data_IF_274077533887
#
_entry.id   IF_274077533887
#
_cell.length_a   1.000
_cell.length_b   1.000
_cell.length_c   1.000
_cell.angle_alpha   90.00
_cell.angle_beta   90.00
_cell.angle_gamma   90.00
#
_symmetry.space_group_name_H-M   'P 1'
#
loop_
_entity.id
_entity.type
_entity.pdbx_description
1 polymer ?
#
# COMPACT_ATOMS: atom_id res chain seq x y z
N UNK A 1 45.71 -51.88 -9.13
CA UNK A 1 46.69 -50.84 -9.03
C UNK A 1 45.05 -49.86 -9.55
N UNK A 2 44.48 -48.87 -8.79
CA UNK A 2 43.33 -47.67 -9.39
C UNK A 2 44.18 -46.88 -10.62
N UNK A 3 43.83 -46.57 -11.52
CA UNK A 3 43.50 -45.83 -12.34
C UNK A 3 42.24 -44.63 -11.86
N UNK A 4 42.69 -43.27 -11.83
CA UNK A 4 41.46 -42.63 -11.68
C UNK A 4 40.22 -42.29 -12.88
N UNK A 5 39.19 -42.16 -12.25
CA UNK A 5 38.30 -42.11 -13.79
C UNK A 5 38.00 -40.45 -13.65
N UNK A 6 37.87 -40.01 -14.57
CA UNK A 6 37.74 -38.46 -14.88
C UNK A 6 36.71 -37.76 -13.69
N UNK A 7 37.20 -37.00 -13.05
CA UNK A 7 36.47 -36.23 -12.06
C UNK A 7 34.91 -35.75 -12.71
N UNK A 8 33.67 -36.30 -11.91
CA UNK A 8 32.56 -35.60 -12.74
C UNK A 8 32.28 -34.21 -12.38
N UNK A 9 31.84 -33.17 -13.44
CA UNK A 9 31.54 -32.52 -13.41
C UNK A 9 30.80 -31.50 -11.81
N UNK A 10 31.99 -30.95 -11.00
CA UNK A 10 31.13 -30.16 -10.02
C UNK A 10 29.84 -29.62 -10.57
N UNK A 11 28.57 -29.93 -9.94
CA UNK A 11 27.92 -28.99 -10.27
C UNK A 11 27.98 -27.49 -10.31
N UNK A 12 27.82 -26.36 -10.63
CA UNK A 12 27.79 -25.08 -9.93
C UNK A 12 26.64 -24.98 -9.11
N UNK A 13 27.38 -25.21 -8.09
CA UNK A 13 25.62 -24.58 -7.34
C UNK A 13 25.36 -23.17 -7.64
N UNK A 14 23.95 -23.31 -7.73
CA UNK A 14 23.06 -22.67 -8.64
C UNK A 14 23.28 -20.98 -7.79
N UNK A 15 24.33 -19.90 -8.65
CA UNK A 15 24.44 -18.74 -8.15
C UNK A 15 23.14 -18.37 -8.41
N UNK A 16 22.74 -18.67 -6.91
CA UNK A 16 21.68 -17.16 -6.33
C UNK A 16 22.23 -16.12 -6.48
N UNK A 17 22.45 -14.88 -7.10
CA UNK A 17 22.24 -13.91 -7.54
C UNK A 17 20.65 -14.02 -7.38
N UNK A 18 20.20 -14.02 -6.01
CA UNK A 18 18.79 -13.82 -5.50
C UNK A 18 18.24 -12.38 -6.64
N UNK A 19 17.90 -12.58 -7.66
CA UNK A 19 17.32 -11.58 -8.78
C UNK A 19 16.02 -11.15 -7.59
N UNK A 20 16.54 -9.97 -7.04
CA UNK A 20 15.67 -9.22 -6.29
C UNK A 20 14.77 -8.54 -7.08
N UNK A 21 13.68 -8.99 -7.15
CA UNK A 21 12.59 -8.29 -7.50
C UNK A 21 11.65 -7.09 -6.34
N UNK A 22 11.88 -6.18 -6.91
CA UNK A 22 10.65 -5.78 -5.78
C UNK A 22 9.27 -6.48 -5.65
N UNK A 23 9.01 -6.74 -4.93
CA UNK A 23 7.48 -7.08 -4.74
C UNK A 23 6.43 -5.96 -4.34
N UNK A 24 5.72 -5.75 -5.73
CA UNK A 24 4.66 -4.94 -5.92
C UNK A 24 3.35 -5.38 -5.10
N UNK A 25 2.78 -5.18 -4.21
CA UNK A 25 1.22 -5.28 -4.38
C UNK A 25 -0.16 -3.84 -4.08
N UNK A 26 -0.97 -4.48 -3.70
CA UNK A 26 -2.05 -2.84 -4.24
C UNK A 26 -3.20 -3.53 -3.37
N UNK A 27 -3.82 -2.23 -2.81
CA UNK A 27 -5.62 -2.83 -2.70
C UNK A 27 -6.26 -1.36 -3.16
N UNK A 28 -7.49 -1.40 -3.52
CA UNK A 28 -8.61 -0.46 -3.89
C UNK A 28 -9.84 -0.93 -2.95
N UNK A 29 -10.00 0.13 -2.84
CA UNK A 29 -11.79 0.32 -2.02
C UNK A 29 -12.53 1.21 -2.81
N UNK A 30 -13.72 1.48 -2.83
CA UNK A 30 -14.74 2.17 -3.13
C UNK A 30 -16.17 1.77 -2.35
N UNK A 31 -16.56 2.85 -2.01
CA UNK A 31 -17.98 3.18 -1.48
C UNK A 31 -18.91 3.41 -2.36
N UNK A 32 -20.55 3.27 -2.32
CA UNK A 32 -21.20 3.77 -3.12
C UNK A 32 -21.67 4.88 -2.91
N UNK A 33 -20.94 5.94 -2.04
CA UNK A 33 -20.98 7.15 -2.68
C UNK A 33 -19.87 7.58 -3.42
N UNK A 34 -19.13 6.97 -3.98
CA UNK A 34 -17.79 7.31 -4.42
C UNK A 34 -16.69 7.94 -3.93
N UNK A 35 -16.54 7.08 -2.63
CA UNK A 35 -15.29 8.03 -1.84
C UNK A 35 -15.03 6.34 -2.09
N UNK A 36 -12.81 6.45 -2.41
CA UNK A 36 -11.78 5.52 -3.03
C UNK A 36 -10.99 5.77 -1.85
N UNK A 37 -10.24 4.44 -1.83
CA UNK A 37 -8.63 4.35 -1.77
C UNK A 37 -8.18 3.53 -2.74
N UNK A 38 -6.83 3.98 -3.72
CA UNK A 38 -6.41 2.86 -4.08
C UNK A 38 -4.82 3.34 -3.39
N UNK A 39 -3.98 1.82 -3.17
CA UNK A 39 -3.14 1.66 -2.49
C UNK A 39 -2.06 1.21 -3.53
N UNK A 40 -0.74 1.73 -3.67
CA UNK A 40 0.30 0.60 -4.33
C UNK A 40 1.50 0.23 -3.63
N UNK A 41 2.29 -0.57 -3.49
CA UNK A 41 3.19 -0.71 -2.70
C UNK A 41 4.57 -1.49 -3.24
N UNK A 42 5.48 -1.16 -3.30
CA UNK A 42 6.66 -1.08 -3.71
C UNK A 42 7.18 -1.66 -2.49
N UNK A 43 7.85 -3.11 -2.70
CA UNK A 43 8.90 -3.50 -0.87
C UNK A 43 10.40 -3.97 -2.12
N UNK A 44 11.09 -2.84 -1.78
CA UNK A 44 12.63 -3.06 -2.76
C UNK A 44 13.76 -3.01 -1.65
N UNK A 45 14.82 -3.34 -2.39
CA UNK A 45 15.91 -3.04 -1.73
C UNK A 45 16.73 -1.61 -0.86
N UNK A 46 15.37 -0.90 -1.47
CA UNK A 46 15.54 0.63 -0.70
C UNK A 46 14.46 0.49 0.27
N UNK A 47 13.92 -0.69 0.84
CA UNK A 47 12.73 -0.34 1.96
C UNK A 47 11.16 -0.69 1.14
N UNK A 48 10.24 0.02 1.72
CA UNK A 48 8.97 -0.34 1.34
C UNK A 48 8.29 1.23 1.21
N UNK A 49 8.17 1.36 -0.13
CA UNK A 49 7.32 2.45 -0.45
C UNK A 49 5.54 2.35 -0.58
N UNK A 50 5.30 3.16 -0.50
CA UNK A 50 3.71 3.66 -0.83
C UNK A 50 3.11 4.82 -1.45
N UNK A 51 1.84 4.51 -2.60
CA UNK A 51 1.69 5.83 -3.70
C UNK A 51 0.47 5.36 -3.13
N UNK A 52 -0.03 6.68 -2.34
CA UNK A 52 -1.85 6.64 -2.18
C UNK A 52 -2.61 7.38 -3.01
N UNK A 53 -3.61 6.99 -3.47
CA UNK A 53 -4.66 7.85 -4.35
C UNK A 53 -6.02 7.69 -3.36
N UNK A 54 -6.26 9.19 -3.28
CA UNK A 54 -7.82 9.05 -2.52
C UNK A 54 -8.45 10.20 -2.94
N UNK A 55 -9.85 10.40 -2.61
CA UNK A 55 -10.38 11.42 -1.97
C UNK A 55 -11.53 11.66 -0.89
N UNK A 56 -10.97 10.93 0.40
CA UNK A 56 -11.65 10.82 1.16
C UNK A 56 -11.45 11.94 2.35
N UNK A 57 -12.89 12.42 2.91
CA UNK A 57 -12.98 13.61 3.32
C UNK A 57 -11.65 13.80 4.53
N UNK A 58 -11.47 14.57 4.69
CA UNK A 58 -10.41 15.47 5.54
C UNK A 58 -8.86 14.32 5.46
N UNK A 59 -8.88 14.40 4.58
CA UNK A 59 -7.55 13.89 4.12
C UNK A 59 -7.07 15.13 3.32
N UNK A 60 -5.50 14.96 3.07
CA UNK A 60 -5.21 16.42 1.85
C UNK A 60 -4.00 15.70 1.47
N UNK A 61 -3.13 16.36 0.50
CA UNK A 61 -2.02 15.93 -0.34
C UNK A 61 -0.73 16.22 1.00
N UNK A 62 -0.13 15.38 1.05
CA UNK A 62 1.31 15.00 1.70
C UNK A 62 1.99 14.14 1.13
N UNK A 63 3.22 13.98 2.09
CA UNK A 63 4.40 13.20 1.71
C UNK A 63 4.71 13.01 3.39
N UNK A 64 5.16 11.54 4.00
CA UNK A 64 5.67 11.58 5.12
C UNK A 64 6.43 9.83 4.72
N UNK A 65 7.78 9.71 5.10
CA UNK A 65 8.65 9.01 5.04
C UNK A 65 8.71 8.74 3.74
N UNK A 66 8.34 6.98 3.35
CA UNK A 66 8.21 7.13 2.13
C UNK A 66 7.29 6.63 1.24
N UNK A 67 6.30 7.29 2.01
CA UNK A 67 4.51 7.40 1.38
C UNK A 67 3.77 8.78 0.77
N UNK A 68 3.62 8.50 -0.33
CA UNK A 68 3.00 9.84 -1.01
C UNK A 68 1.50 9.79 -1.21
N UNK A 69 1.11 10.71 -0.54
CA UNK A 69 -0.50 10.79 -0.25
C UNK A 69 -1.14 11.81 -1.59
N UNK A 70 -1.87 11.55 -2.65
CA UNK A 70 -2.21 11.93 -3.86
C UNK A 70 -3.72 11.99 -3.88
N UNK A 71 -3.78 13.12 -3.09
CA UNK A 71 -5.99 13.41 -2.57
C UNK A 71 -6.55 14.48 -3.54
N UNK A 72 -7.49 13.82 -4.12
CA UNK A 72 -8.69 14.36 -4.90
C UNK A 72 -10.11 14.85 -3.93
N UNK A 73 -10.20 15.65 -4.36
CA UNK A 73 -11.89 16.43 -3.66
C UNK A 73 -12.59 15.49 -3.29
N UNK A 74 -13.29 15.21 -2.43
CA UNK A 74 -14.49 14.36 -1.75
C UNK A 74 -15.20 14.81 -2.50
N UNK A 75 -16.34 13.80 -2.57
CA UNK A 75 -17.49 13.75 -3.42
C UNK A 75 -18.62 15.07 -2.25
N UNK A 76 -19.21 15.77 -2.63
CA UNK A 76 -19.85 16.67 -2.48
C UNK A 76 -21.27 16.22 -1.41
N UNK A 77 -21.78 15.25 -1.98
CA UNK A 77 -22.94 14.78 -1.22
C UNK A 77 -22.10 14.37 0.61
N UNK A 78 -20.96 13.44 0.56
CA UNK A 78 -20.05 12.81 1.93
C UNK A 78 -19.53 14.32 2.39
N UNK A 79 -19.13 15.14 2.17
CA UNK A 79 -18.86 16.47 2.88
C UNK A 79 -20.17 17.33 3.40
N UNK A 80 -21.24 17.32 3.04
CA UNK A 80 -22.67 17.42 3.62
C UNK A 80 -23.28 16.41 3.95
N UNK A 81 -22.58 15.00 4.42
CA UNK A 81 -23.28 14.44 5.55
C UNK A 81 -21.68 14.20 6.53
N UNK A 82 -20.93 14.80 6.31
CA UNK A 82 -19.97 15.19 7.75
C UNK A 82 -20.11 16.44 8.43
N UNK A 83 -20.87 17.50 7.40
CA UNK A 83 -21.48 18.69 8.25
C UNK A 83 -22.81 18.48 8.76
N UNK A 84 -23.36 17.53 8.90
CA UNK A 84 -24.72 17.55 9.66
C UNK A 84 -24.37 17.22 10.95
N UNK A 85 -24.99 18.63 11.71
CA UNK A 85 -24.84 18.25 13.27
C UNK A 85 -24.89 17.51 13.66
N UNK A 86 -23.99 17.08 15.63
CA UNK A 86 -24.33 15.93 16.22
C UNK A 86 -25.94 15.97 16.94
N UNK A 87 -26.20 14.83 16.63
CA UNK A 87 -27.65 14.77 17.08
C UNK A 87 -27.51 14.83 18.36
N UNK A 88 -27.76 16.32 19.03
CA UNK A 88 -27.53 16.58 20.45
C UNK A 88 -28.09 15.15 21.55
N UNK A 89 -26.81 14.33 21.85
CA UNK A 89 -27.19 13.55 22.84
C UNK A 89 -28.34 13.63 24.04
N UNK A 90 -29.35 13.20 24.18
CA UNK A 90 -30.15 13.72 25.25
C UNK A 90 -29.56 13.33 26.79
N UNK A 91 -29.79 14.81 27.39
CA UNK A 91 -28.75 14.97 28.58
C UNK A 91 -29.85 13.73 29.37
N UNK A 92 -29.62 12.68 30.00
CA UNK A 92 -30.20 11.62 31.17
C UNK A 92 -30.05 12.54 31.77
N UNK A 93 -31.15 13.08 32.50
CA UNK A 93 -31.66 13.29 33.80
C UNK A 93 -31.43 12.71 34.93
N UNK A 94 -30.16 12.31 36.12
CA UNK A 94 -30.08 11.92 37.30
C UNK A 94 -31.31 12.33 38.33
#
# INVERSE_FOLDING_TARGET
>A
MALAGPAAPVSPLLTIQEQFRPYEFGYDFADGLGVYRSVEYTAGADGYKAVVRSNEPGTSNHAVGDAVYIVELPPPAVVAQGLRAAIPVPKVSV
#
